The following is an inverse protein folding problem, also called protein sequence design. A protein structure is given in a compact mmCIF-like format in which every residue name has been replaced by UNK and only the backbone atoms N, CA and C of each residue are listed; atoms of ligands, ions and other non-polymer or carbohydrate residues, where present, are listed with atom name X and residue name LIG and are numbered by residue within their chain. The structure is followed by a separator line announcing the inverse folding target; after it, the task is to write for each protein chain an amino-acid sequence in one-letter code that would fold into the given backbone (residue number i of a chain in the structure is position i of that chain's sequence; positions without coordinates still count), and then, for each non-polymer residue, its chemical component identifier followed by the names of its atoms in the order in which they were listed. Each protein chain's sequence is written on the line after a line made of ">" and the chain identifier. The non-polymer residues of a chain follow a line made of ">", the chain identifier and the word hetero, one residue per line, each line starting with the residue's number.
data_IF_486493054633
#
_entry.id   IF_486493054633
#
_cell.length_a   1.000
_cell.length_b   1.000
_cell.length_c   1.000
_cell.angle_alpha   90.00
_cell.angle_beta   90.00
_cell.angle_gamma   90.00
#
_symmetry.space_group_name_H-M   'P 1'
#
loop_
_entity.id
_entity.type
_entity.pdbx_description
1 polymer ?
#
# COMPACT_ATOMS: atom_id res chain seq x y z
N UNK A 1 -29.89 -35.31 -19.79
CA UNK A 1 -28.60 -34.30 -20.82
C UNK A 1 -28.38 -33.74 -19.56
N UNK A 2 -27.36 -34.23 -18.55
CA UNK A 2 -26.80 -32.92 -17.82
C UNK A 2 -25.98 -32.24 -18.95
N UNK A 3 -26.31 -30.48 -18.59
CA UNK A 3 -25.01 -29.60 -19.41
C UNK A 3 -23.63 -30.11 -19.03
N UNK A 4 -22.86 -29.64 -19.94
CA UNK A 4 -20.82 -29.83 -19.67
C UNK A 4 -20.79 -28.60 -17.87
N UNK A 5 -20.51 -29.36 -17.09
CA UNK A 5 -20.03 -28.95 -16.17
C UNK A 5 -18.36 -27.96 -17.13
N UNK A 6 -18.88 -26.41 -17.10
CA UNK A 6 -17.62 -25.84 -17.73
C UNK A 6 -16.35 -25.88 -17.13
N UNK A 7 -15.23 -25.82 -17.39
CA UNK A 7 -13.75 -26.18 -16.95
C UNK A 7 -13.70 -24.97 -15.82
N UNK A 8 -13.83 -25.54 -14.31
CA UNK A 8 -13.26 -24.25 -13.34
C UNK A 8 -11.37 -24.16 -14.16
N UNK A 9 -11.43 -23.07 -14.49
CA UNK A 9 -10.04 -22.52 -14.95
C UNK A 9 -9.29 -22.20 -13.70
N UNK A 10 -8.40 -23.19 -13.41
CA UNK A 10 -7.60 -22.82 -12.40
C UNK A 10 -6.40 -21.73 -12.86
N UNK A 11 -6.58 -20.59 -12.48
CA UNK A 11 -5.13 -19.91 -13.01
C UNK A 11 -3.70 -20.84 -12.51
N UNK A 12 -3.35 -20.85 -14.24
CA UNK A 12 -2.12 -21.41 -14.50
C UNK A 12 -0.69 -20.96 -13.22
N UNK A 13 -0.25 -21.72 -12.97
CA UNK A 13 1.13 -21.17 -11.86
C UNK A 13 1.74 -19.71 -12.73
N UNK A 14 2.05 -20.08 -13.70
CA UNK A 14 2.56 -18.18 -14.59
C UNK A 14 1.78 -17.14 -14.04
N UNK A 15 0.37 -17.49 -14.34
CA UNK A 15 -0.42 -16.29 -13.55
C UNK A 15 0.11 -16.03 -12.46
N UNK A 16 -0.23 -17.17 -11.56
CA UNK A 16 -0.17 -17.16 -10.32
C UNK A 16 0.82 -15.97 -9.56
N UNK A 17 2.51 -16.27 -10.59
CA UNK A 17 3.99 -15.45 -10.19
C UNK A 17 3.32 -14.03 -10.41
N UNK A 18 2.67 -14.13 -11.52
CA UNK A 18 2.44 -12.75 -12.73
C UNK A 18 1.62 -11.82 -11.37
N UNK A 19 0.82 -12.51 -10.70
CA UNK A 19 -0.47 -11.47 -9.82
C UNK A 19 0.26 -11.36 -8.45
N UNK A 20 1.53 -11.78 -8.34
CA UNK A 20 2.16 -11.78 -7.11
C UNK A 20 3.31 -10.60 -7.58
N UNK A 21 3.70 -11.04 -8.66
CA UNK A 21 4.65 -9.91 -9.14
C UNK A 21 4.03 -8.01 -9.24
N UNK A 22 2.81 -8.19 -9.58
CA UNK A 22 1.91 -7.43 -9.77
C UNK A 22 1.50 -6.72 -8.22
N UNK A 23 1.21 -7.75 -7.50
CA UNK A 23 1.04 -7.28 -6.09
C UNK A 23 1.99 -6.94 -5.45
N UNK A 24 3.15 -7.58 -5.80
CA UNK A 24 4.55 -6.84 -5.06
C UNK A 24 5.12 -4.95 -5.32
N UNK A 25 4.44 -5.21 -6.68
CA UNK A 25 5.30 -3.64 -7.21
C UNK A 25 4.15 -2.87 -6.88
N UNK A 26 2.82 -2.72 -6.82
CA UNK A 26 1.17 -2.26 -6.42
C UNK A 26 2.10 -1.64 -4.77
N UNK A 27 2.12 -2.38 -4.09
CA UNK A 27 2.74 -2.71 -2.36
C UNK A 27 4.04 -1.44 -2.58
N UNK A 28 5.32 -1.98 -2.87
CA UNK A 28 6.37 -1.65 -3.02
C UNK A 28 6.51 -0.42 -3.65
N UNK A 29 5.67 0.12 -4.58
CA UNK A 29 5.92 1.31 -5.20
C UNK A 29 5.14 2.92 -4.47
N UNK A 30 3.84 2.11 -3.78
CA UNK A 30 3.13 2.90 -2.69
C UNK A 30 4.06 3.30 -1.36
N UNK A 31 4.82 1.99 -0.93
CA UNK A 31 5.67 1.66 0.40
C UNK A 31 6.87 2.93 -0.46
N UNK A 32 7.84 3.16 -1.26
CA UNK A 32 8.56 3.51 -1.31
C UNK A 32 8.38 5.25 -1.34
N UNK A 33 7.89 5.77 -2.18
CA UNK A 33 6.75 7.07 -2.28
C UNK A 33 6.29 7.69 -0.61
N UNK A 34 5.62 6.08 0.05
CA UNK A 34 5.24 7.22 1.45
C UNK A 34 6.68 7.35 2.29
N UNK A 35 7.36 6.49 2.46
CA UNK A 35 8.78 6.76 3.06
C UNK A 35 9.24 7.43 2.64
N UNK A 36 9.29 8.24 1.40
CA UNK A 36 10.24 9.67 0.95
C UNK A 36 9.68 11.04 1.42
N UNK A 37 8.39 10.48 1.47
CA UNK A 37 7.56 11.73 1.81
C UNK A 37 7.69 12.01 3.67
N UNK A 38 7.66 10.98 4.24
CA UNK A 38 7.39 10.88 5.82
C UNK A 38 9.14 10.90 5.90
N UNK A 39 10.15 10.39 5.28
CA UNK A 39 11.38 10.97 5.59
C UNK A 39 11.57 12.38 5.63
N UNK A 40 11.02 13.33 4.88
CA UNK A 40 10.93 14.71 5.05
C UNK A 40 10.38 15.77 6.31
N UNK A 41 8.87 14.97 6.34
CA UNK A 41 7.66 15.30 7.02
C UNK A 41 8.63 15.19 8.20
N UNK A 42 8.90 13.80 9.02
CA UNK A 42 9.64 13.47 9.93
C UNK A 42 10.90 14.65 10.62
N UNK A 43 11.56 14.23 9.33
CA UNK A 43 12.74 15.65 9.66
C UNK A 43 12.44 17.18 10.66
N UNK A 44 11.14 16.85 9.40
CA UNK A 44 10.40 19.01 10.15
C UNK A 44 10.12 18.86 11.72
N UNK A 45 8.95 17.87 11.36
CA UNK A 45 8.14 17.55 12.44
C UNK A 45 8.75 17.72 14.10
N UNK A 46 9.96 16.75 13.70
CA UNK A 46 11.23 16.36 14.89
C UNK A 46 11.40 17.89 15.34
N UNK A 47 12.12 19.04 14.50
CA UNK A 47 12.69 20.40 14.67
C UNK A 47 11.63 21.23 15.35
N UNK A 48 10.23 21.20 14.65
CA UNK A 48 9.32 21.83 14.75
C UNK A 48 8.84 21.61 15.80
N UNK A 49 8.76 20.15 17.13
CA UNK A 49 8.14 20.00 18.11
C UNK A 49 9.44 20.01 19.35
N UNK A 50 10.43 20.14 18.71
CA UNK A 50 11.68 21.05 19.70
C UNK A 50 11.11 22.37 19.90
N UNK A 51 10.89 23.17 18.96
CA UNK A 51 10.64 24.66 19.18
C UNK A 51 9.00 24.87 20.05
N UNK A 52 8.19 24.01 19.91
CA UNK A 52 7.07 24.06 20.11
C UNK A 52 6.50 22.63 20.28
N UNK A 53 6.08 22.01 22.08
CA UNK A 53 5.86 20.53 21.90
C UNK A 53 4.25 20.57 21.49
N UNK A 54 3.34 21.81 22.08
CA UNK A 54 1.94 21.76 21.91
C UNK A 54 1.88 21.42 20.27
N UNK A 55 2.34 22.14 19.04
CA UNK A 55 2.17 21.14 18.07
C UNK A 55 2.05 19.69 17.58
N UNK A 56 2.39 18.77 18.48
CA UNK A 56 3.13 17.24 18.48
C UNK A 56 1.86 16.64 17.48
N UNK A 57 0.71 17.09 18.06
CA UNK A 57 -0.65 16.26 17.56
C UNK A 57 -1.00 16.60 16.53
N UNK A 58 -0.21 17.64 15.73
CA UNK A 58 -1.01 18.51 14.06
C UNK A 58 0.32 18.16 13.34
N UNK A 59 1.72 17.77 14.30
CA UNK A 59 2.39 16.89 13.43
C UNK A 59 2.15 15.70 13.27
N UNK A 60 1.82 14.82 13.99
CA UNK A 60 1.38 13.44 13.89
C UNK A 60 0.04 13.21 12.77
N UNK A 61 -0.50 14.11 12.66
CA UNK A 61 -1.32 14.07 11.05
C UNK A 61 -0.93 14.36 10.20
N UNK A 62 0.27 15.26 10.16
CA UNK A 62 1.38 15.15 8.78
C UNK A 62 1.36 14.23 8.54
N UNK A 63 2.63 13.17 9.29
CA UNK A 63 2.98 12.37 9.24
C UNK A 63 2.06 11.40 8.93
N UNK A 64 0.65 11.34 9.45
CA UNK A 64 0.00 9.95 8.98
C UNK A 64 -0.69 10.62 7.36
N UNK A 65 -0.48 11.65 6.63
CA UNK A 65 -1.03 12.16 5.26
C UNK A 65 -0.30 11.39 4.54
N UNK A 66 0.65 10.90 3.98
CA UNK A 66 1.44 10.03 3.20
C UNK A 66 1.37 8.45 3.75
N UNK A 67 0.82 8.24 4.72
CA UNK A 67 0.29 6.58 5.19
C UNK A 67 -0.74 5.85 3.92
N UNK A 68 -1.44 6.98 3.70
CA UNK A 68 -2.87 6.71 2.98
C UNK A 68 -1.93 6.29 1.63
N UNK A 69 -1.07 6.40 0.94
CA UNK A 69 -0.53 6.03 -0.03
C UNK A 69 -0.32 4.79 -0.10
N UNK A 70 0.56 4.27 0.82
CA UNK A 70 0.94 2.74 0.98
C UNK A 70 -0.59 1.73 1.31
N UNK A 71 -1.45 2.03 2.01
CA UNK A 71 -2.46 1.87 2.05
C UNK A 71 -3.37 1.38 0.78
N UNK A 72 -3.47 2.49 0.06
CA UNK A 72 -3.90 2.39 -1.25
C UNK A 72 -3.21 1.20 -1.82
N UNK A 73 -1.52 1.67 -2.24
CA UNK A 73 -1.01 0.08 -2.53
C UNK A 73 -1.23 -1.05 -2.33
N UNK A 74 -1.54 -1.14 -0.74
CA UNK A 74 -1.78 -2.69 -0.33
C UNK A 74 -2.87 -2.85 -0.78
N UNK A 75 -4.33 -1.81 -0.56
CA UNK A 75 -5.45 -2.05 -1.35
C UNK A 75 -5.90 -3.13 -2.51
N UNK A 76 -4.89 -2.11 -3.43
CA UNK A 76 -4.78 -2.99 -4.93
C UNK A 76 -3.97 -4.15 -4.73
N UNK A 77 -3.29 -4.29 -3.93
CA UNK A 77 -2.67 -5.51 -4.59
C UNK A 77 -3.68 -6.97 -3.93
N UNK A 78 -4.83 -6.32 -2.53
CA UNK A 78 -5.70 -7.53 -2.10
C UNK A 78 -6.49 -7.82 -3.95
N UNK A 79 -6.72 -6.68 -4.35
CA UNK A 79 -7.50 -6.44 -5.82
C UNK A 79 -7.28 -7.58 -6.79
N UNK A 80 -5.51 -7.51 -6.67
CA UNK A 80 -5.03 -8.21 -7.96
C UNK A 80 -4.61 -9.80 -7.49
N UNK A 81 -4.92 -9.54 -6.11
CA UNK A 81 -4.73 -11.30 -5.79
C UNK A 81 -6.42 -12.13 -5.42
N UNK A 82 -7.59 -11.35 -6.05
CA UNK A 82 -8.62 -12.00 -5.99
C UNK A 82 -9.06 -11.81 -4.57
N UNK A 83 -8.80 -11.68 -3.31
CA UNK A 83 -8.85 -11.78 -2.21
C UNK A 83 -10.11 -11.15 -1.58
N UNK A 84 -11.25 -11.00 -2.34
CA UNK A 84 -12.68 -10.23 -1.65
C UNK A 84 -13.39 -10.87 -1.90
#
# INVERSE_FOLDING_TARGET
>A
MAAPETPEQRPAAASAGLLGLAAAIAVGLGAIGTAWAQSRIGAAAAGAIAERPEISGTMLVFLALPETMVILGFLVAFFVIGKF
#
